data_IF_357052988048
#
_entry.id   IF_357052988048
#
_cell.length_a   1.000
_cell.length_b   1.000
_cell.length_c   1.000
_cell.angle_alpha   90.00
_cell.angle_beta   90.00
_cell.angle_gamma   90.00
#
_symmetry.space_group_name_H-M   'P 1'
#
loop_
_entity.id
_entity.type
_entity.pdbx_description
1 polymer ?
#
# COMPACT_ATOMS: atom_id res chain seq x y z
N UNK A 1 56.58 13.84 49.42
CA UNK A 1 55.70 13.15 50.46
C UNK A 1 54.58 12.79 48.91
N UNK A 2 54.97 11.19 48.61
CA UNK A 2 54.43 10.49 48.09
C UNK A 2 53.44 10.20 48.20
N UNK A 3 52.53 10.16 47.12
CA UNK A 3 51.11 8.88 46.79
C UNK A 3 50.99 9.02 45.59
N UNK A 4 51.56 8.04 44.93
CA UNK A 4 50.69 7.68 43.43
C UNK A 4 49.16 7.29 43.25
N UNK A 5 48.81 7.74 42.10
CA UNK A 5 48.01 6.68 41.17
C UNK A 5 47.37 7.08 39.90
N UNK A 6 48.65 6.47 38.83
CA UNK A 6 48.34 5.94 37.76
C UNK A 6 47.02 6.56 36.77
N UNK A 7 47.60 6.97 35.30
CA UNK A 7 46.74 6.01 34.00
C UNK A 7 46.53 7.31 33.65
N UNK A 8 47.17 7.24 31.94
CA UNK A 8 46.66 8.17 31.04
C UNK A 8 45.82 7.78 29.99
N UNK A 9 45.00 8.02 29.25
CA UNK A 9 45.10 7.67 27.81
C UNK A 9 44.24 8.51 26.55
N UNK A 10 44.22 9.77 26.67
CA UNK A 10 44.05 10.53 25.33
C UNK A 10 45.17 10.05 24.64
N UNK A 11 44.67 10.36 22.88
CA UNK A 11 45.16 10.05 22.02
C UNK A 11 45.09 8.30 21.09
N UNK A 12 44.04 8.26 20.21
CA UNK A 12 44.36 7.78 18.80
C UNK A 12 43.56 8.32 17.77
N UNK A 13 43.60 9.41 17.71
CA UNK A 13 43.15 9.82 16.27
C UNK A 13 44.44 9.87 15.59
N UNK A 14 44.36 9.11 14.31
CA UNK A 14 45.56 8.89 13.20
C UNK A 14 45.72 7.34 13.78
N UNK A 15 45.69 6.76 12.58
CA UNK A 15 46.29 5.98 11.48
C UNK A 15 45.69 4.82 11.01
N UNK A 16 44.95 4.56 9.70
CA UNK A 16 44.95 3.73 8.73
C UNK A 16 44.30 4.30 7.70
N UNK A 17 44.89 5.08 6.68
CA UNK A 17 44.50 4.94 5.27
C UNK A 17 45.12 3.91 4.36
N UNK A 18 44.28 3.76 3.20
CA UNK A 18 44.67 2.90 2.11
C UNK A 18 44.08 1.98 1.57
N UNK A 19 42.97 2.07 0.94
CA UNK A 19 42.59 1.00 -0.22
C UNK A 19 42.33 -0.78 -0.29
N UNK A 20 41.91 -0.91 -1.51
CA UNK A 20 41.19 -0.30 -2.90
C UNK A 20 39.71 -0.45 -2.64
N UNK A 21 39.24 0.34 -4.10
CA UNK A 21 38.02 0.29 -4.78
C UNK A 21 37.62 -1.35 -5.17
N UNK A 22 36.68 -1.95 -4.99
CA UNK A 22 36.33 -2.41 -5.72
C UNK A 22 34.51 -3.21 -5.12
N UNK A 23 33.13 -2.93 -6.00
CA UNK A 23 31.98 -3.18 -6.26
C UNK A 23 30.91 -4.26 -4.81
N UNK A 24 30.50 -3.72 -4.49
CA UNK A 24 28.84 -4.62 -4.55
C UNK A 24 27.76 -3.69 -4.26
N UNK A 25 26.90 -3.51 -4.87
CA UNK A 25 25.44 -3.12 -5.05
C UNK A 25 24.87 -4.39 -4.80
N UNK A 26 24.28 -4.31 -3.18
CA UNK A 26 23.18 -5.00 -2.87
C UNK A 26 22.95 -4.59 -1.20
N UNK A 27 21.68 -3.71 -1.50
CA UNK A 27 20.30 -3.93 -0.36
C UNK A 27 19.84 -4.95 -0.31
N UNK A 28 19.62 -5.33 0.81
CA UNK A 28 19.18 -7.13 1.42
C UNK A 28 17.87 -7.42 0.78
N UNK A 29 17.86 -7.75 0.06
CA UNK A 29 16.48 -8.26 -0.14
C UNK A 29 16.53 -10.10 -0.63
N UNK A 30 15.53 -10.91 -0.05
CA UNK A 30 15.07 -11.99 0.44
C UNK A 30 15.94 -13.02 1.17
N UNK A 31 15.78 -12.95 2.63
CA UNK A 31 15.71 -14.62 3.46
C UNK A 31 14.67 -15.11 3.20
N UNK A 32 15.05 -16.49 2.14
CA UNK A 32 13.95 -16.75 1.99
C UNK A 32 13.75 -18.21 3.48
N UNK A 33 12.30 -18.46 3.32
CA UNK A 33 12.05 -19.54 4.26
C UNK A 33 11.81 -20.84 3.68
N UNK A 34 12.84 -21.26 4.59
CA UNK A 34 13.13 -22.96 4.46
C UNK A 34 12.42 -23.47 5.24
N UNK A 35 11.37 -24.23 5.05
CA UNK A 35 11.30 -25.63 6.45
C UNK A 35 12.15 -26.05 6.85
N UNK A 36 12.24 -25.71 8.08
CA UNK A 36 13.28 -26.79 8.57
C UNK A 36 12.55 -26.98 9.88
N UNK A 37 12.24 -28.84 9.74
CA UNK A 37 11.61 -29.55 11.40
C UNK A 37 11.69 -28.81 12.63
N UNK A 38 10.49 -28.73 13.11
CA UNK A 38 11.06 -28.11 15.10
C UNK A 38 11.16 -29.70 15.31
N UNK A 39 12.12 -30.53 15.40
CA UNK A 39 12.04 -31.34 16.77
C UNK A 39 12.69 -30.45 18.25
N UNK A 40 11.92 -31.46 19.11
CA UNK A 40 11.53 -30.94 20.07
C UNK A 40 13.02 -30.51 20.93
N UNK A 41 12.93 -29.47 21.59
CA UNK A 41 13.31 -28.75 22.79
C UNK A 41 12.85 -28.28 23.67
N UNK A 42 13.04 -29.19 24.79
CA UNK A 42 12.13 -28.88 25.80
C UNK A 42 12.66 -27.63 26.52
N UNK A 43 12.39 -26.19 26.91
CA UNK A 43 12.90 -25.23 27.29
C UNK A 43 11.70 -24.71 28.64
N UNK A 44 12.22 -25.85 29.77
CA UNK A 44 11.90 -24.71 31.01
C UNK A 44 10.80 -23.36 30.74
N UNK A 45 9.14 -23.89 31.38
CA UNK A 45 8.70 -22.79 31.84
C UNK A 45 9.14 -21.93 33.22
N UNK A 46 9.80 -21.39 32.67
CA UNK A 46 9.99 -19.40 33.06
C UNK A 46 8.90 -18.51 33.05
N UNK A 47 7.66 -18.46 33.83
CA UNK A 47 6.56 -17.97 33.61
C UNK A 47 7.47 -16.07 34.28
N UNK A 48 7.40 -15.69 33.33
CA UNK A 48 8.26 -14.31 32.75
C UNK A 48 6.59 -13.22 33.52
N UNK A 49 6.31 -13.14 34.44
CA UNK A 49 5.34 -12.19 35.07
C UNK A 49 5.34 -11.06 34.07
N UNK A 50 4.56 -10.91 33.73
CA UNK A 50 4.07 -9.25 32.61
C UNK A 50 4.24 -8.33 33.67
N UNK A 51 5.07 -7.22 33.72
CA UNK A 51 4.60 -6.35 34.67
C UNK A 51 3.62 -5.47 34.31
N UNK A 52 2.90 -5.56 35.59
CA UNK A 52 1.33 -4.82 35.70
C UNK A 52 1.56 -3.60 35.21
N UNK A 53 1.11 -3.04 34.04
CA UNK A 53 1.21 -1.76 33.61
C UNK A 53 0.20 -1.00 34.11
N UNK A 54 0.37 -0.19 34.49
CA UNK A 54 -0.57 1.14 35.11
C UNK A 54 -1.18 1.29 33.94
N UNK A 55 -2.35 2.31 34.49
CA UNK A 55 -3.30 2.40 33.30
C UNK A 55 -2.78 3.49 32.18
N UNK A 56 -1.80 4.45 33.28
CA UNK A 56 -1.47 5.68 32.92
C UNK A 56 0.25 5.69 31.15
N UNK A 57 0.39 4.10 31.83
CA UNK A 57 1.56 3.85 30.88
C UNK A 57 0.90 3.32 29.76
N UNK A 58 -0.09 2.37 29.65
CA UNK A 58 -1.22 2.31 28.44
C UNK A 58 -1.49 3.21 27.59
N UNK A 59 -1.98 4.43 28.42
CA UNK A 59 -2.47 5.62 27.85
C UNK A 59 -1.35 6.63 27.10
N UNK A 60 -0.10 6.50 27.59
CA UNK A 60 0.90 6.63 26.78
C UNK A 60 1.55 6.13 25.70
N UNK A 61 1.23 4.48 25.86
CA UNK A 61 2.27 4.08 25.05
C UNK A 61 1.03 4.65 23.81
N UNK A 62 -0.45 4.36 23.54
CA UNK A 62 -1.40 4.66 22.81
C UNK A 62 -1.12 6.47 22.15
N UNK A 63 -0.75 7.10 23.01
CA UNK A 63 -1.12 8.53 22.09
C UNK A 63 0.50 8.77 21.50
N UNK A 64 1.45 7.80 22.03
CA UNK A 64 2.81 7.85 21.33
C UNK A 64 2.62 7.36 19.98
N UNK A 65 1.84 5.96 19.77
CA UNK A 65 1.88 5.18 18.80
C UNK A 65 0.82 5.98 17.45
N UNK A 66 -0.54 6.98 18.30
CA UNK A 66 -1.46 7.77 17.71
C UNK A 66 -0.29 8.52 16.70
N UNK A 67 0.56 9.57 17.39
CA UNK A 67 1.09 10.76 17.07
C UNK A 67 2.70 10.03 16.18
N UNK A 68 2.93 9.24 16.23
CA UNK A 68 4.01 8.32 15.15
C UNK A 68 3.39 8.21 14.27
N UNK A 69 1.81 7.27 14.04
CA UNK A 69 0.92 7.13 12.85
C UNK A 69 1.01 8.55 12.04
N UNK A 70 0.54 9.80 12.62
CA UNK A 70 0.25 10.85 11.91
C UNK A 70 1.24 11.17 11.63
N UNK A 71 2.61 11.46 12.17
CA UNK A 71 4.16 12.04 11.54
C UNK A 71 4.46 11.24 10.34
N UNK A 72 4.22 9.55 10.53
CA UNK A 72 4.83 8.91 9.56
C UNK A 72 4.72 9.32 8.33
N UNK A 73 3.25 9.84 8.05
CA UNK A 73 2.65 9.84 6.48
C UNK A 73 2.55 11.46 6.11
N UNK A 74 3.28 11.89 4.64
CA UNK A 74 2.95 12.90 4.89
C UNK A 74 1.53 14.26 4.85
N UNK A 75 0.37 13.12 5.13
CA UNK A 75 -1.11 13.82 5.24
C UNK A 75 -1.62 12.82 6.17
N UNK A 76 -2.72 12.95 7.24
CA UNK A 76 -3.42 12.23 7.86
C UNK A 76 -4.31 11.20 6.72
N UNK A 77 -4.33 10.01 6.80
CA UNK A 77 -4.91 8.47 5.81
C UNK A 77 -3.90 8.51 4.71
N UNK A 78 -2.54 8.74 4.83
CA UNK A 78 -1.57 8.75 3.64
C UNK A 78 -1.52 7.14 3.67
N UNK A 79 -1.53 6.88 2.10
CA UNK A 79 -0.75 5.64 1.67
C UNK A 79 -0.11 5.31 0.52
N UNK A 80 0.14 4.12 0.00
CA UNK A 80 0.88 3.72 -0.73
C UNK A 80 0.39 2.54 -1.73
N UNK A 81 0.50 3.02 -3.05
CA UNK A 81 0.37 1.84 -4.14
C UNK A 81 1.54 1.40 -4.99
N UNK A 82 1.39 0.45 -5.54
CA UNK A 82 2.79 0.10 -6.59
C UNK A 82 2.04 1.35 -7.43
N UNK A 83 2.88 1.62 -8.39
CA UNK A 83 2.97 2.40 -9.44
C UNK A 83 3.73 2.14 -10.92
N UNK A 84 3.49 1.74 -11.81
CA UNK A 84 3.91 1.71 -13.08
C UNK A 84 2.99 1.88 -14.08
N UNK A 85 3.77 1.98 -15.37
CA UNK A 85 3.05 2.33 -16.41
C UNK A 85 3.84 1.04 -17.85
N UNK A 86 3.02 0.21 -18.08
CA UNK A 86 2.64 -1.28 -19.41
C UNK A 86 4.08 -1.60 -19.33
N UNK A 87 4.34 -2.03 -17.86
CA UNK A 87 5.09 -3.12 -17.10
C UNK A 87 5.18 -4.45 -18.01
N UNK A 88 6.44 -4.95 -18.27
CA UNK A 88 6.11 -6.37 -19.17
C UNK A 88 5.58 -7.40 -17.91
N UNK A 89 5.33 -7.55 -16.92
CA UNK A 89 5.14 -8.40 -15.61
C UNK A 89 4.96 -7.43 -14.27
N UNK A 90 4.54 -8.42 -13.67
CA UNK A 90 4.03 -8.03 -12.01
C UNK A 90 5.27 -7.54 -11.15
N UNK A 91 6.60 -8.44 -11.40
CA UNK A 91 7.76 -8.17 -11.16
C UNK A 91 8.55 -7.39 -11.40
N UNK A 92 8.56 -6.96 -12.21
CA UNK A 92 9.00 -5.60 -13.03
C UNK A 92 8.31 -4.40 -12.58
N UNK A 93 7.00 -4.41 -12.79
CA UNK A 93 6.30 -3.53 -12.20
C UNK A 93 6.40 -3.39 -10.30
N UNK A 94 6.16 -4.09 -9.47
CA UNK A 94 7.13 -4.17 -8.16
C UNK A 94 8.17 -4.19 -7.72
N UNK A 95 9.13 -4.37 -8.12
CA UNK A 95 10.49 -4.64 -8.12
C UNK A 95 11.11 -2.60 -8.34
N UNK A 96 10.51 -1.75 -9.79
CA UNK A 96 11.12 -0.48 -9.86
C UNK A 96 9.70 0.29 -9.49
N UNK A 97 8.80 -0.43 -8.66
CA UNK A 97 7.66 0.69 -8.48
C UNK A 97 8.13 2.02 -7.04
N UNK A 98 7.98 3.43 -7.68
CA UNK A 98 9.00 4.31 -6.33
C UNK A 98 8.40 4.22 -5.25
N UNK A 99 8.71 4.28 -4.39
CA UNK A 99 8.32 4.39 -2.57
C UNK A 99 7.54 5.70 -2.12
N UNK A 100 6.82 5.85 -2.92
CA UNK A 100 6.84 7.56 -2.80
C UNK A 100 4.93 7.12 -2.31
N UNK A 101 3.96 8.21 -1.14
CA UNK A 101 2.61 8.33 -0.92
C UNK A 101 2.48 8.64 -2.17
N UNK A 102 0.67 7.85 -2.12
CA UNK A 102 -0.34 8.46 -3.41
C UNK A 102 -0.47 9.74 -3.35
N UNK A 103 -0.98 10.73 -4.34
CA UNK A 103 -1.66 12.12 -4.32
C UNK A 103 -2.84 12.10 -3.32
N UNK A 104 -3.16 13.04 -2.82
CA UNK A 104 -4.50 13.29 -1.95
C UNK A 104 -5.91 13.37 -2.25
N UNK A 105 -6.08 13.40 -3.58
CA UNK A 105 -7.44 13.48 -4.14
C UNK A 105 -7.13 12.00 -4.57
N UNK A 106 -6.52 10.81 -3.97
CA UNK A 106 -7.20 9.40 -4.23
C UNK A 106 -7.16 8.67 -2.98
N UNK A 107 -7.84 7.53 -3.34
CA UNK A 107 -8.19 6.40 -2.15
C UNK A 107 -7.88 5.17 -2.39
N UNK A 108 -7.70 4.41 -3.54
CA UNK A 108 -7.72 3.45 -4.21
C UNK A 108 -6.18 3.32 -4.64
N UNK A 109 -5.69 1.82 -4.95
CA UNK A 109 -4.84 1.39 -5.57
C UNK A 109 -5.34 0.64 -7.09
N UNK A 110 -5.22 0.89 -8.12
CA UNK A 110 -5.74 0.50 -9.14
C UNK A 110 -4.63 -0.29 -10.00
N UNK A 111 -5.29 -1.58 -10.66
CA UNK A 111 -4.30 -2.47 -11.45
C UNK A 111 -5.34 -2.79 -12.37
N UNK A 112 -4.58 -2.58 -13.90
CA UNK A 112 -4.99 -3.54 -15.23
C UNK A 112 -3.52 -4.29 -15.33
N UNK A 113 -4.07 -5.78 -15.87
CA UNK A 113 -3.27 -6.65 -16.19
C UNK A 113 -3.59 -7.26 -17.66
N UNK A 114 -3.06 -6.84 -18.66
CA UNK A 114 -3.21 -7.33 -19.89
C UNK A 114 -2.18 -8.52 -20.44
N UNK A 115 -3.25 -9.42 -20.80
CA UNK A 115 -2.82 -10.97 -20.54
C UNK A 115 -3.19 -11.55 -21.80
N UNK A 116 -2.41 -12.37 -22.41
CA UNK A 116 -2.90 -13.47 -23.39
C UNK A 116 -3.92 -14.58 -23.18
N UNK A 117 -4.76 -15.20 -24.34
CA UNK A 117 -5.31 -15.64 -23.31
C UNK A 117 -4.83 -17.26 -22.87
N UNK A 118 -3.81 -17.77 -23.10
CA UNK A 118 -2.98 -18.39 -22.75
C UNK A 118 -2.77 -18.04 -21.09
N UNK A 119 -2.52 -16.81 -20.82
CA UNK A 119 -2.42 -16.46 -19.10
C UNK A 119 -1.01 -15.56 -18.81
N UNK A 120 -0.11 -15.69 -20.27
CA UNK A 120 1.10 -14.65 -20.16
C UNK A 120 0.76 -13.55 -20.39
N UNK A 121 1.82 -12.55 -19.19
CA UNK A 121 1.33 -10.96 -19.01
C UNK A 121 1.74 -10.48 -20.05
N UNK A 122 1.17 -9.42 -21.02
CA UNK A 122 1.49 -8.87 -22.09
C UNK A 122 2.01 -7.61 -21.04
N UNK A 123 1.49 -6.85 -20.11
CA UNK A 123 1.28 -5.65 -19.82
C UNK A 123 0.67 -5.30 -18.71
N UNK A 124 1.36 -5.07 -17.45
CA UNK A 124 0.85 -4.41 -16.60
C UNK A 124 1.07 -2.66 -15.94
N UNK A 125 -0.30 -2.19 -15.76
CA UNK A 125 -0.32 -1.00 -15.52
C UNK A 125 -0.86 -0.69 -13.89
N UNK A 126 -0.27 0.27 -12.72
CA UNK A 126 -0.68 0.27 -11.58
C UNK A 126 -0.62 1.74 -11.23
N UNK A 127 -1.50 2.00 -10.66
CA UNK A 127 -1.68 3.77 -10.08
C UNK A 127 -2.83 4.33 -8.96
N UNK A 128 -1.80 5.17 -8.57
CA UNK A 128 -3.59 5.44 -7.15
C UNK A 128 -4.19 5.98 -7.96
N UNK A 129 -5.73 6.44 -7.49
CA UNK A 129 -6.56 6.61 -8.27
C UNK A 129 -7.54 7.26 -7.63
N UNK A 130 -8.48 8.08 -7.93
CA UNK A 130 -10.21 8.08 -7.29
C UNK A 130 -11.04 6.99 -7.30
N UNK A 131 -12.34 6.97 -7.11
CA UNK A 131 -13.16 6.45 -7.01
C UNK A 131 -14.16 5.96 -8.34
N UNK A 132 -13.70 7.24 -8.84
CA UNK A 132 -14.81 6.98 -10.10
C UNK A 132 -13.76 5.74 -11.55
N UNK A 133 -12.29 5.80 -11.06
CA UNK A 133 -11.58 4.82 -12.09
C UNK A 133 -11.65 3.45 -11.83
N UNK A 134 -12.31 3.34 -10.26
CA UNK A 134 -12.57 2.02 -9.54
C UNK A 134 -13.83 1.29 -9.93
N UNK A 135 -14.62 2.63 -10.67
CA UNK A 135 -16.27 1.65 -10.70
C UNK A 135 -16.57 0.72 -11.84
N UNK A 136 -15.41 0.75 -12.87
CA UNK A 136 -15.38 -0.21 -13.56
C UNK A 136 -14.20 -1.50 -13.83
N UNK A 137 -14.28 -2.33 -12.51
CA UNK A 137 -13.40 -3.54 -12.43
C UNK A 137 -14.10 -5.11 -13.01
N UNK A 138 -13.27 -5.52 -13.33
CA UNK A 138 -14.18 -6.54 -14.31
C UNK A 138 -12.62 -7.42 -15.63
N UNK A 139 -12.70 -8.42 -16.05
CA UNK A 139 -12.24 -9.26 -16.93
C UNK A 139 -13.00 -8.31 -18.54
N UNK A 140 -12.23 -8.04 -19.59
CA UNK A 140 -12.94 -8.22 -20.91
C UNK A 140 -11.77 -8.64 -21.71
N UNK A 141 -12.42 -9.74 -22.50
CA UNK A 141 -11.72 -10.48 -23.65
C UNK A 141 -12.03 -8.61 -25.18
N UNK A 142 -10.55 -8.79 -25.43
CA UNK A 142 -10.42 -8.08 -26.71
C UNK A 142 -10.31 -8.94 -27.82
N UNK A 143 -11.21 -8.88 -28.41
CA UNK A 143 -12.01 -9.72 -29.67
C UNK A 143 -11.25 -10.09 -30.68
N UNK A 144 -10.23 -8.46 -31.31
CA UNK A 144 -9.24 -8.14 -31.99
C UNK A 144 -7.98 -8.60 -32.29
N UNK A 145 -7.49 -9.31 -30.78
CA UNK A 145 -6.07 -9.54 -30.43
C UNK A 145 -5.73 -10.60 -29.89
N UNK A 146 -6.80 -11.09 -29.52
CA UNK A 146 -6.11 -12.69 -28.37
C UNK A 146 -6.52 -12.30 -27.09
N UNK A 147 -6.40 -11.04 -26.94
CA UNK A 147 -6.12 -10.74 -25.36
C UNK A 147 -6.99 -10.58 -24.55
N UNK A 148 -6.77 -10.70 -23.00
CA UNK A 148 -7.80 -10.58 -22.01
C UNK A 148 -7.13 -9.15 -21.13
N UNK A 149 -7.87 -8.16 -20.62
CA UNK A 149 -7.60 -7.26 -20.03
C UNK A 149 -8.66 -7.44 -18.41
N UNK A 150 -7.80 -7.50 -17.76
CA UNK A 150 -8.42 -7.62 -16.32
C UNK A 150 -7.92 -6.21 -15.00
N UNK A 151 -9.29 -5.71 -14.81
CA UNK A 151 -8.96 -4.52 -13.96
C UNK A 151 -9.54 -4.84 -12.22
N UNK A 152 -8.60 -4.64 -11.58
CA UNK A 152 -8.46 -4.57 -10.13
C UNK A 152 -8.65 -3.41 -9.34
N UNK A 153 -9.65 -2.70 -8.57
CA UNK A 153 -9.57 -1.99 -7.09
C UNK A 153 -9.09 -2.52 -5.83
N UNK A 154 -8.16 -1.92 -4.92
CA UNK A 154 -8.32 -2.00 -3.99
C UNK A 154 -7.76 -1.10 -2.75
N UNK A 155 -8.41 -1.11 -1.52
CA UNK A 155 -8.06 0.26 -0.69
C UNK A 155 -6.94 -0.37 0.12
N UNK A 156 -6.32 0.49 0.59
CA UNK A 156 -5.39 0.21 1.67
C UNK A 156 -3.87 0.03 1.17
N UNK A 157 -2.72 0.44 2.26
CA UNK A 157 -1.26 0.44 2.14
C UNK A 157 -0.96 -0.55 1.33
N UNK A 158 -0.15 -0.67 -0.30
CA UNK A 158 0.41 -1.58 -0.84
C UNK A 158 -0.69 -2.63 -1.22
N UNK A 159 -1.71 -2.37 -1.36
CA UNK A 159 -2.71 -3.24 -1.18
C UNK A 159 -2.59 -3.94 -2.79
N UNK A 160 -1.91 -3.40 -4.00
CA UNK A 160 -2.25 -3.98 -5.35
C UNK A 160 -1.15 -4.65 -5.71
N UNK A 161 -0.22 -5.65 -4.57
CA UNK A 161 0.60 -6.37 -4.68
C UNK A 161 0.46 -7.73 -5.93
N UNK A 162 -0.72 -8.21 -5.95
CA UNK A 162 -1.05 -9.36 -6.53
C UNK A 162 -1.15 -8.54 -8.41
N UNK A 163 -1.79 -9.40 -8.97
CA UNK A 163 -2.61 -9.06 -10.34
C UNK A 163 -3.57 -9.64 -10.41
N UNK A 164 -4.75 -8.71 -11.00
CA UNK A 164 -6.29 -9.96 -11.48
C UNK A 164 -5.97 -10.32 -12.60
N UNK A 165 -6.23 -12.19 -12.60
CA UNK A 165 -6.35 -12.87 -13.91
C UNK A 165 -7.40 -13.54 -14.25
N UNK A 166 -8.63 -13.25 -13.73
CA UNK A 166 -10.23 -13.80 -13.46
C UNK A 166 -10.92 -12.47 -12.97
N UNK A 167 -12.76 -13.08 -13.34
CA UNK A 167 -13.87 -12.03 -12.71
C UNK A 167 -13.76 -11.99 -11.29
N UNK A 168 -13.47 -13.01 -11.08
CA UNK A 168 -13.18 -13.40 -9.57
C UNK A 168 -12.19 -12.33 -8.76
N UNK A 169 -10.67 -12.12 -8.95
CA UNK A 169 -9.99 -11.40 -8.80
C UNK A 169 -9.56 -9.74 -9.42
N UNK A 170 -10.68 -9.65 -9.99
CA UNK A 170 -10.66 -8.65 -10.95
C UNK A 170 -12.08 -8.14 -10.15
N UNK A 171 -11.42 -7.18 -9.30
CA UNK A 171 -13.07 -7.03 -8.21
C UNK A 171 -12.45 -5.64 -7.96
N UNK A 172 -13.45 -4.95 -7.29
CA UNK A 172 -13.07 -3.70 -6.43
C UNK A 172 -13.37 -3.70 -4.81
N UNK A 173 -12.00 -4.13 -4.31
CA UNK A 173 -12.52 -4.58 -2.78
C UNK A 173 -12.01 -3.38 -1.75
N UNK A 174 -12.84 -2.54 -1.44
CA UNK A 174 -13.13 -1.57 -0.26
C UNK A 174 -13.77 -1.77 0.99
N UNK A 175 -12.98 -1.51 2.28
CA UNK A 175 -13.72 -1.20 3.48
C UNK A 175 -14.18 -0.26 4.34
N UNK A 176 -14.39 0.78 3.02
CA UNK A 176 -14.99 1.85 3.35
C UNK A 176 -15.99 2.29 2.87
N UNK A 177 -17.10 2.34 3.26
CA UNK A 177 -18.85 2.61 2.61
C UNK A 177 -18.30 3.52 1.18
N UNK A 178 -19.37 2.99 0.24
CA UNK A 178 -19.12 3.50 -1.05
C UNK A 178 -20.40 4.94 -1.33
N UNK A 179 -20.57 5.50 -0.89
CA UNK A 179 -21.35 6.60 -0.53
C UNK A 179 -21.98 7.03 -2.18
N UNK A 180 -22.29 6.21 -2.78
CA UNK A 180 -23.12 6.82 -3.83
C UNK A 180 -24.24 7.14 -3.82
N UNK A 181 -24.15 8.48 -3.14
CA UNK A 181 -25.68 9.10 -3.10
C UNK A 181 -25.15 9.98 -4.53
N UNK A 182 -26.07 9.09 -5.63
CA UNK A 182 -25.96 9.87 -6.98
C UNK A 182 -27.20 10.87 -6.54
N UNK A 183 -26.35 12.44 -6.88
CA UNK A 183 -27.20 13.64 -7.30
C UNK A 183 -28.25 13.58 -8.23
N UNK A 184 -29.44 12.35 -7.76
CA UNK A 184 -30.49 13.09 -8.47
C UNK A 184 -31.61 13.43 -8.14
N UNK A 185 -31.60 13.96 -6.96
CA UNK A 185 -33.25 13.89 -6.13
C UNK A 185 -33.40 15.22 -6.95
N UNK A 186 -32.81 16.25 -6.96
CA UNK A 186 -32.89 17.92 -7.54
C UNK A 186 -33.26 17.73 -9.08
N UNK A 187 -32.80 17.20 -9.84
CA UNK A 187 -33.71 17.24 -11.07
C UNK A 187 -35.28 16.67 -11.48
N UNK A 188 -35.65 16.17 -11.15
CA UNK A 188 -37.10 15.39 -10.66
C UNK A 188 -37.84 16.27 -9.94
N UNK A 189 -37.44 17.32 -9.27
CA UNK A 189 -37.91 18.36 -8.72
C UNK A 189 -38.45 19.35 -9.28
N UNK A 190 -37.60 19.59 -10.42
CA UNK A 190 -37.58 21.10 -11.46
C UNK A 190 -38.11 20.98 -12.19
N UNK A 191 -38.26 19.84 -12.66
CA UNK A 191 -38.95 19.02 -14.39
C UNK A 191 -40.65 19.22 -13.87
N UNK A 192 -41.06 18.48 -12.34
CA UNK A 192 -42.29 18.44 -12.38
C UNK A 192 -43.19 19.98 -12.18
N UNK A 193 -42.20 20.99 -11.57
CA UNK A 193 -42.42 22.29 -11.34
C UNK A 193 -42.58 23.29 -12.47
N UNK A 194 -41.78 23.15 -13.78
CA UNK A 194 -42.48 23.33 -14.88
C UNK A 194 -42.96 22.89 -15.67
N UNK A 195 -43.23 21.82 -15.31
CA UNK A 195 -45.13 21.18 -16.33
C UNK A 195 -45.99 21.49 -15.42
N UNK A 196 -46.26 22.24 -14.23
CA UNK A 196 -47.43 22.85 -13.19
C UNK A 196 -47.50 24.32 -13.84
N UNK A 197 -46.09 24.75 -13.77
CA UNK A 197 -46.47 26.00 -14.28
C UNK A 197 -46.73 26.17 -15.69
N UNK A 198 -47.13 25.45 -16.58
CA UNK A 198 -47.52 25.46 -17.92
C UNK A 198 -48.54 25.02 -18.43
N UNK A 199 -49.02 24.41 -17.37
CA UNK A 199 -50.53 23.48 -16.86
C UNK A 199 -51.42 24.80 -16.81
N UNK A 200 -50.94 25.68 -15.57
CA UNK A 200 -51.46 26.55 -14.79
C UNK A 200 -52.00 27.86 -16.10
N UNK A 201 -50.99 28.04 -17.17
CA UNK A 201 -51.28 28.94 -18.15
C UNK A 201 -51.87 28.93 -18.76
N UNK A 202 -52.22 27.74 -19.01
CA UNK A 202 -53.74 27.53 -20.58
C UNK A 202 -54.61 26.89 -20.02
N UNK A 203 -55.38 27.72 -18.59
CA UNK A 203 -56.60 27.16 -17.92
C UNK A 203 -57.47 28.66 -17.51
#
# INVERSE_FOLDING_TARGET
MLIDMEGPDFLLLTDLILLPSAARNSSPKQARLQHIGFSNVEKSSELFQAPEQTPSLILVVFILKLELEFLATPYPGGFKCFTCEKAADNYECNRWAPDIYCPRETRYCYTQHTMEVTGNSISVTKRCVPLEDCLSTGCRDSEHEGHKVCTSCCEGNICNLPLPRNESDATFTTTSPINQTNGHRGCMSVIVSCLWVWLGLTL
#
